data_IF_155064031476
#
_entry.id   IF_155064031476
#
_cell.length_a   1.000
_cell.length_b   1.000
_cell.length_c   1.000
_cell.angle_alpha   90.00
_cell.angle_beta   90.00
_cell.angle_gamma   90.00
#
_symmetry.space_group_name_H-M   'P 1'
#
loop_
_entity.id
_entity.type
_entity.pdbx_description
1 polymer ?
#
# COMPACT_ATOMS: atom_id res chain seq x y z
N UNK A 1 -22.32 29.76 -17.90
CA UNK A 1 -20.61 30.17 -17.21
C UNK A 1 -19.85 28.94 -17.83
N UNK A 2 -18.94 29.21 -18.74
CA UNK A 2 -18.20 27.99 -19.63
C UNK A 2 -16.87 27.75 -19.03
N UNK A 3 -16.66 27.31 -18.09
CA UNK A 3 -15.16 26.66 -17.55
C UNK A 3 -15.36 25.22 -16.74
N UNK A 4 -16.17 24.25 -16.96
CA UNK A 4 -16.61 22.57 -16.39
C UNK A 4 -14.99 22.17 -17.52
N UNK A 5 -13.98 22.77 -16.73
CA UNK A 5 -12.35 21.73 -17.67
C UNK A 5 -12.35 20.21 -16.70
N UNK A 6 -12.79 19.57 -17.80
CA UNK A 6 -13.10 17.91 -17.74
C UNK A 6 -11.31 17.58 -17.91
N UNK A 7 -10.83 17.40 -17.08
CA UNK A 7 -9.13 16.84 -16.90
C UNK A 7 -9.52 15.06 -17.25
N UNK A 8 -9.78 14.75 -18.15
CA UNK A 8 -9.33 12.90 -18.04
C UNK A 8 -7.90 12.75 -18.10
N UNK A 9 -7.66 12.08 -16.93
CA UNK A 9 -6.67 11.29 -16.67
C UNK A 9 -6.40 10.62 -18.21
N UNK A 10 -5.31 10.95 -18.85
CA UNK A 10 -4.68 10.05 -20.19
C UNK A 10 -3.58 9.43 -19.48
N UNK A 11 -4.17 8.26 -19.53
CA UNK A 11 -3.00 6.97 -19.06
C UNK A 11 -2.05 6.51 -20.27
N UNK A 12 -1.42 6.90 -20.39
CA UNK A 12 -0.09 6.47 -21.45
C UNK A 12 0.42 5.30 -21.29
N UNK A 13 0.28 4.28 -22.51
CA UNK A 13 0.62 2.52 -22.54
C UNK A 13 1.48 2.57 -21.52
N UNK A 14 2.76 3.20 -21.35
CA UNK A 14 4.07 3.34 -20.92
C UNK A 14 4.11 3.23 -19.43
N UNK A 15 3.52 3.88 -18.79
CA UNK A 15 2.75 4.33 -17.70
C UNK A 15 2.67 3.50 -16.58
N UNK A 16 2.21 2.30 -17.34
CA UNK A 16 1.56 1.23 -16.00
C UNK A 16 2.33 0.60 -15.35
N UNK A 17 2.37 0.37 -13.84
CA UNK A 17 3.40 0.09 -13.11
C UNK A 17 2.67 -1.95 -12.96
N UNK A 18 3.61 -2.27 -13.05
CA UNK A 18 3.10 -4.03 -12.06
C UNK A 18 3.57 -3.98 -11.07
N UNK A 19 2.68 -4.24 -10.00
CA UNK A 19 2.90 -4.14 -8.44
C UNK A 19 2.68 -5.41 -7.99
N UNK A 20 3.74 -5.57 -6.78
CA UNK A 20 3.65 -6.86 -6.24
C UNK A 20 3.72 -6.70 -4.64
N UNK A 21 2.75 -7.65 -3.79
CA UNK A 21 3.13 -6.73 -2.68
C UNK A 21 3.96 -7.85 -1.78
N UNK A 22 4.73 -7.10 -0.94
CA UNK A 22 5.93 -8.01 -0.39
C UNK A 22 5.79 -8.63 1.17
N UNK A 23 6.10 -10.10 0.78
CA UNK A 23 6.00 -10.86 1.91
C UNK A 23 6.90 -10.32 3.41
N UNK A 24 7.34 -9.70 2.91
CA UNK A 24 8.96 -9.17 3.75
C UNK A 24 8.22 -7.83 4.56
N UNK A 25 7.51 -7.45 4.38
CA UNK A 25 6.87 -5.83 5.00
C UNK A 25 5.53 -6.49 5.74
N UNK A 26 4.76 -7.46 4.68
CA UNK A 26 3.09 -7.38 5.44
C UNK A 26 2.79 -8.17 6.77
N UNK A 27 2.46 -7.08 7.37
CA UNK A 27 1.70 -7.75 8.83
C UNK A 27 1.37 -9.05 9.03
N UNK A 28 0.92 -9.58 9.91
CA UNK A 28 0.57 -10.99 10.53
C UNK A 28 -0.71 -11.17 10.57
N UNK A 29 -1.40 -9.83 10.57
CA UNK A 29 -2.95 -9.97 10.32
C UNK A 29 -3.71 -10.13 8.96
N UNK A 30 -2.50 -9.55 8.27
CA UNK A 30 -2.81 -9.96 6.87
C UNK A 30 -2.58 -10.94 5.70
N UNK A 31 -3.42 -11.60 4.87
CA UNK A 31 -3.03 -13.42 4.20
C UNK A 31 -2.80 -12.52 2.77
N UNK A 32 -1.69 -12.73 2.05
CA UNK A 32 -1.83 -12.39 0.54
C UNK A 32 -1.97 -13.77 0.09
N UNK A 33 -2.43 -13.13 -1.49
CA UNK A 33 -3.10 -14.57 -2.30
C UNK A 33 -2.62 -13.86 -3.64
N UNK A 34 -2.93 -14.67 -4.47
CA UNK A 34 -3.02 -14.37 -6.29
C UNK A 34 -1.84 -14.23 -6.53
N UNK A 35 -0.71 -14.84 -6.65
CA UNK A 35 0.48 -14.20 -6.50
C UNK A 35 1.15 -13.06 -5.69
N UNK A 36 0.43 -12.83 -4.81
CA UNK A 36 0.69 -11.54 -3.90
C UNK A 36 0.15 -9.99 -4.55
N UNK A 37 -0.57 -10.51 -5.53
CA UNK A 37 -1.68 -9.36 -6.10
C UNK A 37 -2.78 -9.25 -4.95
N UNK A 38 -3.14 -9.68 -3.58
CA UNK A 38 -4.41 -9.68 -2.90
C UNK A 38 -3.69 -9.58 -2.10
N UNK A 39 -4.43 -8.79 -0.74
CA UNK A 39 -4.40 -9.17 0.90
C UNK A 39 -5.97 -8.94 1.32
N UNK A 40 -5.45 -9.68 1.95
CA UNK A 40 -7.35 -9.93 3.05
C UNK A 40 -6.85 -9.38 4.61
N UNK A 41 -7.72 -9.08 5.39
CA UNK A 41 -7.24 -8.85 6.26
C UNK A 41 -8.03 -10.07 7.19
N UNK A 42 -7.60 -10.76 8.15
CA UNK A 42 -7.80 -11.94 9.14
C UNK A 42 -7.85 -11.86 10.63
N UNK A 43 -8.97 -12.36 11.41
CA UNK A 43 -8.51 -12.52 12.69
C UNK A 43 -7.42 -13.48 13.07
N UNK A 44 -7.32 -14.59 12.38
CA UNK A 44 -6.03 -15.09 12.66
C UNK A 44 -4.92 -14.95 12.43
N UNK A 45 -3.36 -14.95 13.17
CA UNK A 45 -2.37 -14.33 12.79
C UNK A 45 -1.70 -15.27 11.32
N UNK A 46 -1.09 -14.54 10.52
CA UNK A 46 -0.56 -15.47 9.04
C UNK A 46 0.80 -15.70 10.05
N UNK A 47 1.34 -17.32 9.89
CA UNK A 47 2.92 -17.67 9.78
C UNK A 47 3.41 -17.10 8.58
N UNK A 48 4.35 -15.99 9.07
CA UNK A 48 5.53 -15.33 8.16
C UNK A 48 6.96 -15.27 9.01
N UNK A 49 8.10 -15.35 8.35
CA UNK A 49 9.13 -15.91 9.09
C UNK A 49 9.64 -13.79 9.48
N UNK A 50 10.05 -14.25 10.53
CA UNK A 50 10.64 -12.57 11.11
C UNK A 50 11.50 -12.26 10.65
N UNK A 51 10.86 -10.13 10.21
CA UNK A 51 12.07 -9.55 9.28
C UNK A 51 11.83 -8.51 10.12
N UNK A 52 13.16 -7.19 9.88
CA UNK A 52 12.95 -6.14 10.26
C UNK A 52 12.25 -5.04 9.12
N UNK A 53 11.62 -5.44 8.32
CA UNK A 53 10.89 -4.58 7.11
C UNK A 53 9.19 -4.92 7.21
N UNK A 54 8.81 -5.84 8.27
CA UNK A 54 7.99 -6.10 8.48
C UNK A 54 6.65 -5.28 9.48
N UNK A 55 5.85 -4.93 8.82
CA UNK A 55 4.85 -4.26 9.72
C UNK A 55 4.10 -4.91 11.42
N UNK A 56 4.74 -4.56 12.45
CA UNK A 56 4.13 -4.92 14.17
C UNK A 56 2.71 -5.07 14.21
N UNK A 57 2.57 -3.85 14.15
CA UNK A 57 1.06 -3.48 15.60
C UNK A 57 0.28 -2.73 13.75
N UNK A 58 0.39 -2.23 12.68
CA UNK A 58 -0.41 -2.04 12.06
C UNK A 58 -0.77 -2.89 10.99
N UNK A 59 -2.32 -2.95 10.09
CA UNK A 59 -2.31 -4.12 9.32
C UNK A 59 -2.14 -3.53 8.10
N UNK A 60 -0.54 -3.19 7.04
CA UNK A 60 -0.16 -2.34 6.59
C UNK A 60 0.61 -3.74 5.95
N UNK A 61 1.00 -3.28 4.83
CA UNK A 61 1.99 -3.61 3.77
C UNK A 61 2.45 -2.99 2.65
N UNK A 62 3.79 -3.15 1.91
CA UNK A 62 4.01 -2.41 0.89
C UNK A 62 4.45 -3.51 -0.33
N UNK A 63 4.36 -2.50 -1.52
CA UNK A 63 4.85 -3.55 -2.64
C UNK A 63 6.19 -3.75 -2.37
N UNK A 64 6.65 -4.32 -3.57
CA UNK A 64 8.55 -4.91 -3.78
C UNK A 64 9.04 -3.17 -4.54
N UNK A 65 8.09 -3.19 -5.65
CA UNK A 65 8.65 -2.28 -6.59
C UNK A 65 8.82 -0.66 -6.02
N UNK A 66 10.06 -0.16 -5.93
CA UNK A 66 10.25 1.50 -5.90
C UNK A 66 9.69 2.06 -7.08
N UNK A 67 8.45 3.19 -6.77
CA UNK A 67 8.12 3.86 -7.96
C UNK A 67 9.48 4.80 -8.28
N UNK A 68 9.32 5.08 -9.59
CA UNK A 68 10.52 6.32 -10.04
C UNK A 68 9.87 7.00 -11.39
N UNK A 69 9.53 8.36 -11.32
CA UNK A 69 8.72 8.90 -12.51
C UNK A 69 7.50 8.71 -12.17
N UNK A 70 6.77 8.46 -13.42
CA UNK A 70 5.02 8.83 -13.73
C UNK A 70 5.09 7.32 -13.43
N UNK A 71 3.68 6.88 -12.89
CA UNK A 71 3.58 5.45 -12.69
C UNK A 71 1.68 5.21 -12.19
N UNK A 72 1.36 4.33 -12.63
CA UNK A 72 -0.14 4.37 -12.98
C UNK A 72 -0.41 2.95 -12.93
N UNK A 73 -1.19 2.17 -11.78
CA UNK A 73 -1.87 1.51 -11.09
C UNK A 73 -3.54 1.46 -11.08
N UNK A 74 -4.16 0.43 -10.80
CA UNK A 74 -5.10 0.09 -10.59
C UNK A 74 -5.52 -0.69 -9.05
N UNK A 75 -6.39 -0.80 -8.16
CA UNK A 75 -6.63 -1.39 -7.47
C UNK A 75 -8.44 -1.52 -6.82
N UNK A 76 -8.40 -2.49 -6.84
CA UNK A 76 -9.88 -3.07 -6.03
C UNK A 76 -9.98 -3.04 -4.37
N UNK A 77 -10.94 -2.18 -4.40
CA UNK A 77 -10.95 -1.97 -2.71
C UNK A 77 -12.43 -2.49 -1.77
N UNK A 78 -12.33 -3.48 -1.36
CA UNK A 78 -13.53 -3.51 -0.51
C UNK A 78 -13.27 -3.67 1.22
N UNK A 79 -14.66 -3.69 1.13
CA UNK A 79 -14.71 -3.31 2.91
C UNK A 79 -14.14 -2.10 3.82
N UNK A 80 -14.74 -1.71 5.37
CA UNK A 80 -14.06 -0.64 5.62
C UNK A 80 -12.82 -0.33 5.72
N UNK A 81 -12.47 0.93 5.87
CA UNK A 81 -10.72 1.08 6.59
C UNK A 81 -9.68 0.41 5.69
N UNK A 82 -10.26 0.04 4.16
CA UNK A 82 -8.91 -0.36 3.27
C UNK A 82 -8.65 1.18 2.60
N UNK A 83 -7.50 1.40 2.64
CA UNK A 83 -6.88 2.44 1.90
C UNK A 83 -5.43 2.37 1.41
N UNK A 84 -5.13 2.94 0.38
CA UNK A 84 -3.96 2.92 -0.31
C UNK A 84 -3.40 3.91 -0.19
N UNK A 85 -1.59 3.97 -0.54
CA UNK A 85 -0.89 4.90 -0.40
C UNK A 85 0.38 4.69 -0.69
N UNK A 86 1.28 5.73 -0.72
CA UNK A 86 2.19 5.84 -0.89
C UNK A 86 3.36 6.41 -0.04
N UNK A 87 4.88 5.41 0.14
CA UNK A 87 5.63 5.86 1.17
C UNK A 87 6.62 5.99 0.76
N UNK A 88 7.86 6.73 1.42
CA UNK A 88 9.36 6.44 1.08
C UNK A 88 9.63 4.86 2.47
N UNK A 89 10.71 4.28 1.76
CA UNK A 89 11.07 3.07 2.30
C UNK A 89 11.71 3.26 3.97
N UNK A 90 11.40 4.25 3.89
CA UNK A 90 12.11 4.66 5.53
C UNK A 90 10.90 5.04 6.75
N UNK A 91 9.66 4.98 6.01
CA UNK A 91 8.68 4.66 7.45
C UNK A 91 8.85 3.59 8.94
N UNK A 92 8.48 4.15 9.34
CA UNK A 92 8.57 3.37 10.59
C UNK A 92 7.92 2.11 11.12
N UNK A 93 8.39 0.64 11.06
CA UNK A 93 7.40 -0.60 11.24
C UNK A 93 7.16 -1.26 12.21
N UNK A 94 7.59 -0.37 13.49
CA UNK A 94 7.28 -0.80 14.64
C UNK A 94 6.45 0.62 15.61
N UNK A 95 5.48 0.04 16.28
CA UNK A 95 4.80 1.24 17.48
C UNK A 95 3.36 1.27 16.46
N UNK A 96 3.01 1.79 17.86
CA UNK A 96 1.57 1.95 17.79
C UNK A 96 1.00 3.62 17.21
N UNK A 97 2.25 4.27 16.66
CA UNK A 97 2.37 6.03 17.01
C UNK A 97 1.90 5.88 15.10
N UNK A 98 1.89 7.26 15.13
CA UNK A 98 1.26 8.17 13.84
C UNK A 98 2.45 7.59 12.63
N UNK A 99 3.52 7.42 13.37
CA UNK A 99 5.07 7.52 12.50
C UNK A 99 4.73 6.40 11.44
N UNK A 100 4.15 5.31 12.31
CA UNK A 100 4.47 3.98 11.28
C UNK A 100 2.81 3.72 10.50
N UNK A 101 1.62 4.48 10.83
CA UNK A 101 0.99 4.38 9.65
C UNK A 101 0.69 5.29 8.64
N UNK A 102 0.60 4.30 7.78
CA UNK A 102 0.11 5.43 6.03
C UNK A 102 -0.52 6.56 6.20
N UNK A 103 0.13 7.74 5.73
CA UNK A 103 -0.84 8.79 5.73
C UNK A 103 -1.02 10.26 7.42
N UNK A 104 -0.28 9.32 8.00
CA UNK A 104 -0.49 9.69 9.32
C UNK A 104 0.35 10.44 10.22
N UNK A 105 1.87 10.56 8.60
CA UNK A 105 3.19 11.03 9.23
C UNK A 105 3.72 11.82 7.43
N UNK A 106 4.89 12.49 7.81
CA UNK A 106 5.47 12.94 6.82
C UNK A 106 6.47 12.22 5.80
N UNK A 107 6.40 10.83 5.70
CA UNK A 107 6.77 9.81 4.87
C UNK A 107 5.70 9.45 3.86
N UNK A 108 4.75 9.57 4.27
CA UNK A 108 3.72 8.86 3.68
C UNK A 108 2.66 9.51 3.36
N UNK A 109 1.54 9.04 2.51
CA UNK A 109 0.62 9.56 1.62
C UNK A 109 -0.40 8.72 1.15
N UNK A 110 -1.85 8.70 2.06
CA UNK A 110 -2.63 7.59 2.03
C UNK A 110 -4.29 8.20 1.06
N UNK A 111 -4.98 7.41 0.41
CA UNK A 111 -6.30 7.41 -0.08
C UNK A 111 -7.23 6.79 1.05
N UNK A 112 -8.59 7.16 1.37
CA UNK A 112 -9.37 6.39 2.13
C UNK A 112 -10.54 6.61 1.20
#
# INVERSE_FOLDING_TARGET
NPFTRSSQVKNTPGDLCDLTLDPNTVNINLSLSEENRKVTWRREEQLYPDHPERFEDWPQVLCREGLSGRCYWEVELSGRGACIGVTYKGINRRGYGDDCCLGYNEKSWSLN
#
